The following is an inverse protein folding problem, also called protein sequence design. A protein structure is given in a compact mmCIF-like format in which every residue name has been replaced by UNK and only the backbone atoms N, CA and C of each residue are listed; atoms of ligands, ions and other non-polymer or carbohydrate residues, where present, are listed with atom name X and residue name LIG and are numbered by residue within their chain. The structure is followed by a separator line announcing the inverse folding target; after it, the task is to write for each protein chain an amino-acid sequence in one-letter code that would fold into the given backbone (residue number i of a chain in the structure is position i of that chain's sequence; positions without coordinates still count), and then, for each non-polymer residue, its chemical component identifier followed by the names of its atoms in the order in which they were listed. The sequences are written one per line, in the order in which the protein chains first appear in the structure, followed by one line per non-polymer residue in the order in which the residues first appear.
data_IF_513458589268
#
_entry.id   IF_513458589268
#
_cell.length_a   1.000
_cell.length_b   1.000
_cell.length_c   1.000
_cell.angle_alpha   90.00
_cell.angle_beta   90.00
_cell.angle_gamma   90.00
#
_symmetry.space_group_name_H-M   'P 1'
#
loop_
_entity.id
_entity.type
_entity.pdbx_description
1 polymer ?
#
# COMPACT_ATOMS: atom_id res chain seq x y z
N UNK A 1 18.88 1.87 -4.31
CA UNK A 1 18.91 0.64 -3.63
C UNK A 1 18.32 0.10 -4.07
N UNK A 2 18.56 -1.36 -4.15
CA UNK A 2 17.46 -2.46 -5.08
C UNK A 2 17.22 -3.03 -3.56
N UNK A 3 15.60 -2.96 -3.26
CA UNK A 3 14.91 -3.95 -2.85
C UNK A 3 13.90 -4.87 -3.18
N UNK A 4 13.89 -6.27 -2.44
CA UNK A 4 13.00 -7.17 -2.79
C UNK A 4 11.85 -7.08 -2.00
N UNK A 5 10.37 -7.00 -3.15
CA UNK A 5 9.31 -7.13 -2.23
C UNK A 5 8.53 -8.24 -2.56
N UNK A 6 8.03 -8.83 -1.85
CA UNK A 6 7.37 -9.91 -1.78
C UNK A 6 5.91 -9.86 -1.93
N UNK A 7 5.17 -10.00 -3.35
CA UNK A 7 3.94 -9.47 -2.80
C UNK A 7 3.10 -10.61 -1.98
N UNK A 8 2.25 -10.23 -1.37
CA UNK A 8 1.47 -10.91 -0.71
C UNK A 8 0.49 -12.33 -1.13
N UNK A 9 -0.24 -11.37 -2.80
CA UNK A 9 -1.32 -12.83 -3.30
C UNK A 9 -0.72 -13.16 -3.93
N UNK A 10 0.66 -12.89 -4.92
CA UNK A 10 0.92 -14.02 -5.81
C UNK A 10 2.14 -14.31 -5.58
N UNK A 11 3.03 -13.97 -4.41
CA UNK A 11 3.72 -14.87 -3.64
C UNK A 11 4.83 -13.92 -4.64
N UNK A 12 5.19 -13.28 -5.40
CA UNK A 12 6.29 -13.08 -6.85
C UNK A 12 7.29 -11.99 -5.99
N UNK A 13 8.62 -12.50 -5.99
CA UNK A 13 9.50 -11.25 -5.83
C UNK A 13 9.75 -10.30 -7.03
N UNK A 14 9.19 -8.94 -6.82
CA UNK A 14 9.53 -7.71 -7.55
C UNK A 14 10.82 -7.22 -6.58
N UNK A 15 12.06 -6.53 -7.79
CA UNK A 15 13.02 -5.77 -7.55
C UNK A 15 12.50 -4.38 -7.74
N UNK A 16 12.54 -3.54 -6.58
CA UNK A 16 12.11 -2.09 -6.53
C UNK A 16 13.41 -1.91 -6.77
N UNK A 17 13.90 -0.60 -7.13
CA UNK A 17 15.17 0.36 -7.08
C UNK A 17 14.26 1.82 -5.74
N UNK A 18 14.97 1.57 -4.56
CA UNK A 18 14.31 2.68 -4.18
C UNK A 18 15.29 3.99 -3.41
N UNK A 19 15.20 5.05 -4.00
CA UNK A 19 16.18 5.91 -3.34
C UNK A 19 16.29 6.09 -2.37
N UNK A 20 15.29 5.76 -1.64
CA UNK A 20 15.34 6.02 0.41
C UNK A 20 15.08 4.74 0.77
N UNK A 21 15.51 4.52 2.52
CA UNK A 21 15.15 3.95 2.95
C UNK A 21 14.00 3.34 3.56
N UNK A 22 13.36 4.55 3.38
CA UNK A 22 11.68 4.41 3.80
C UNK A 22 11.10 4.58 2.60
N UNK A 23 9.91 3.56 2.49
CA UNK A 23 8.82 3.90 1.17
C UNK A 23 7.80 3.72 0.94
N UNK A 24 6.82 4.40 1.61
CA UNK A 24 5.20 4.35 1.88
C UNK A 24 4.61 4.68 0.43
N UNK A 25 4.20 4.04 -0.29
CA UNK A 25 3.04 4.21 -2.01
C UNK A 25 2.28 2.99 -2.24
N UNK A 26 1.84 3.36 -3.14
CA UNK A 26 1.25 2.26 -3.81
C UNK A 26 2.13 1.51 -4.20
N UNK A 27 1.99 0.18 -3.91
CA UNK A 27 2.87 -0.59 -4.94
C UNK A 27 1.93 -1.67 -5.89
N UNK A 28 1.97 -1.48 -6.92
CA UNK A 28 1.26 -1.94 -7.99
C UNK A 28 2.24 -3.56 -8.43
N UNK A 29 1.82 -4.48 -8.12
CA UNK A 29 2.41 -5.78 -8.63
C UNK A 29 2.32 -5.94 -10.17
N UNK A 30 4.33 -6.68 -10.41
CA UNK A 30 3.83 -6.74 -11.86
C UNK A 30 3.08 -8.12 -12.46
N UNK A 31 3.13 -8.90 -11.46
CA UNK A 31 2.39 -10.19 -11.70
C UNK A 31 0.54 -10.07 -11.81
N UNK A 32 0.48 -10.15 -10.70
CA UNK A 32 -1.23 -10.21 -10.47
C UNK A 32 -1.56 -8.69 -10.56
N UNK A 33 -1.08 -7.61 -11.39
CA UNK A 33 -1.72 -6.42 -11.48
C UNK A 33 -2.22 -5.49 -10.26
N UNK A 34 -2.37 -6.32 -9.18
CA UNK A 34 -3.07 -5.30 -8.15
C UNK A 34 -2.58 -4.51 -7.26
N UNK A 35 -3.05 -3.48 -6.70
CA UNK A 35 -2.36 -2.12 -6.20
C UNK A 35 -2.49 -2.24 -4.60
N UNK A 36 -1.73 -2.46 -3.96
CA UNK A 36 -1.14 -2.38 -2.55
C UNK A 36 -1.03 -1.25 -2.31
N UNK A 37 -1.05 -0.60 -0.97
CA UNK A 37 -0.18 0.20 -0.25
C UNK A 37 0.52 -0.47 0.80
N UNK A 38 2.07 -0.47 -0.08
CA UNK A 38 2.94 -0.96 1.17
C UNK A 38 4.18 0.54 1.83
N UNK A 39 3.96 0.07 2.87
CA UNK A 39 5.21 0.81 3.82
C UNK A 39 6.44 -0.38 4.12
N UNK A 40 7.37 0.43 3.71
CA UNK A 40 8.84 -0.12 3.74
C UNK A 40 9.48 0.88 4.97
N UNK A 41 10.58 0.21 5.76
CA UNK A 41 11.10 1.16 6.75
C UNK A 41 12.43 -0.08 6.52
N UNK A 42 13.71 0.78 6.70
CA UNK A 42 14.93 0.02 6.78
C UNK A 42 14.86 -1.26 5.40
N UNK A 43 14.35 -1.00 4.37
CA UNK A 43 14.80 -1.61 3.28
C UNK A 43 13.93 -3.22 3.18
N UNK A 44 12.90 -3.47 4.54
CA UNK A 44 11.47 -4.22 4.54
C UNK A 44 10.95 -3.68 4.71
N UNK A 45 10.05 -4.42 3.76
CA UNK A 45 8.42 -4.67 4.31
C UNK A 45 7.59 -4.42 5.79
N UNK A 46 7.54 -3.82 6.08
CA UNK A 46 7.00 -3.62 7.00
C UNK A 46 5.16 -3.70 7.46
N UNK A 47 4.72 -2.97 6.30
CA UNK A 47 3.17 -3.26 6.02
C UNK A 47 3.12 -3.32 4.51
N UNK A 48 2.09 -4.33 4.23
CA UNK A 48 1.57 -4.61 3.31
C UNK A 48 0.02 -4.33 3.44
N UNK A 49 -0.91 -3.61 2.74
CA UNK A 49 -2.63 -3.43 3.02
C UNK A 49 -2.92 -3.27 1.35
N UNK A 50 -3.29 -4.67 1.10
CA UNK A 50 -4.10 -4.51 0.06
C UNK A 50 -5.35 -3.40 -0.35
N UNK A 51 -5.21 -3.11 -1.01
CA UNK A 51 -6.23 -1.79 -1.32
C UNK A 51 -7.37 -3.02 -1.77
N UNK A 52 -8.04 -3.73 -0.93
CA UNK A 52 -9.46 -4.18 -1.14
C UNK A 52 -10.62 -3.51 -1.25
N UNK A 53 -11.45 -3.63 -2.64
CA UNK A 53 -12.36 -2.76 -2.48
C UNK A 53 -13.09 -2.49 -1.21
N UNK A 54 -13.32 -3.46 -0.17
CA UNK A 54 -13.81 -3.27 1.14
C UNK A 54 -12.70 -2.03 1.68
N UNK A 55 -11.85 -1.69 2.13
CA UNK A 55 -10.89 -0.99 2.37
C UNK A 55 -11.29 0.54 2.05
N UNK A 56 -11.47 0.44 0.40
CA UNK A 56 -11.55 2.08 -0.37
C UNK A 56 -12.91 2.65 -0.10
N UNK A 57 -13.80 1.68 0.43
CA UNK A 57 -15.28 1.54 0.43
C UNK A 57 -15.24 2.37 1.81
N UNK A 58 -14.68 1.64 3.05
CA UNK A 58 -14.51 2.41 4.59
C UNK A 58 -13.80 3.42 4.56
N UNK A 59 -12.88 3.70 3.76
CA UNK A 59 -12.23 4.88 3.78
C UNK A 59 -13.01 6.14 3.29
N UNK A 60 -13.78 5.69 2.05
CA UNK A 60 -14.89 6.89 1.91
C UNK A 60 -15.85 7.00 2.71
N UNK A 61 -16.03 6.29 3.41
CA UNK A 61 -17.57 6.23 4.22
C UNK A 61 -16.88 6.67 5.55
N UNK A 62 -15.58 6.72 6.24
CA UNK A 62 -15.01 7.49 7.21
C UNK A 62 -14.56 8.72 6.68
N UNK A 63 -14.12 9.24 5.58
CA UNK A 63 -13.83 10.24 5.08
C UNK A 63 -15.60 11.37 4.85
N UNK A 64 -16.87 10.44 4.27
CA UNK A 64 -17.89 11.39 4.45
C UNK A 64 -18.38 11.69 5.61
N UNK A 65 -17.91 10.26 6.94
CA UNK A 65 -18.80 10.99 8.05
C UNK A 65 -17.60 12.06 8.51
N UNK A 66 -16.45 12.11 8.67
CA UNK A 66 -15.91 12.79 9.39
C UNK A 66 -15.81 14.49 8.39
N UNK A 67 -16.24 14.65 7.25
CA UNK A 67 -16.79 15.77 6.56
C UNK A 67 -18.61 16.64 7.55
N UNK A 68 -19.02 15.22 7.39
CA UNK A 68 -20.86 15.62 8.82
C UNK A 68 -19.90 15.79 9.48
N UNK A 69 -18.91 15.59 10.26
CA UNK A 69 -18.87 16.08 11.92
C UNK A 69 -18.04 17.46 11.66
N UNK A 70 -17.49 17.96 10.88
CA UNK A 70 -16.74 19.38 10.91
C UNK A 70 -17.81 20.24 10.85
N UNK A 71 -19.14 20.19 11.31
CA UNK A 71 -19.68 21.22 10.75
C UNK A 71 -20.61 21.58 12.37
N UNK A 72 -20.23 21.30 13.43
CA UNK A 72 -20.53 21.76 14.95
C UNK A 72 -19.73 22.32 15.34
#
# INVERSE_FOLDING_TARGET
MLVKIKCPECSTEGSLSLSDTSYQGPYRCWKCRQLFTIKMENNELKSCQPLSQEEFDKQQEIEALKAKFKQR
#
